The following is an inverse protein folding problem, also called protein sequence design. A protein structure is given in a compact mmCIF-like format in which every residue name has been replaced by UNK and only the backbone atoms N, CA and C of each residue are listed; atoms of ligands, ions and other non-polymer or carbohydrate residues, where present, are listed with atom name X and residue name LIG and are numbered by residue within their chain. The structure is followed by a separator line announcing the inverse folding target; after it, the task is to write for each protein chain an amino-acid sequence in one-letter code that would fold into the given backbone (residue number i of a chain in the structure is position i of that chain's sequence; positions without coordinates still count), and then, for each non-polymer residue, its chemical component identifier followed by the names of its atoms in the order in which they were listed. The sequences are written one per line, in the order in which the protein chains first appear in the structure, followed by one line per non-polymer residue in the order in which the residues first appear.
data_IF_668942994856
#
_entry.id   IF_668942994856
#
_cell.length_a   1.000
_cell.length_b   1.000
_cell.length_c   1.000
_cell.angle_alpha   90.00
_cell.angle_beta   90.00
_cell.angle_gamma   90.00
#
_symmetry.space_group_name_H-M   'P 1'
#
loop_
_entity.id
_entity.type
_entity.pdbx_description
1 polymer ?
#
# COMPACT_ATOMS: atom_id res chain seq x y z
N UNK A 1 -34.42 36.13 -2.64
CA UNK A 1 -33.69 36.19 -3.52
C UNK A 1 -32.26 35.47 -3.42
N UNK A 2 -32.56 34.27 -3.34
CA UNK A 2 -31.21 33.22 -3.04
C UNK A 2 -30.25 33.08 -4.40
N UNK A 3 -29.19 33.63 -4.25
CA UNK A 3 -28.41 33.60 -5.90
C UNK A 3 -27.79 32.19 -5.44
N UNK A 4 -27.97 31.37 -6.26
CA UNK A 4 -27.10 29.80 -6.21
C UNK A 4 -25.63 30.57 -7.15
N UNK A 5 -24.73 30.16 -6.21
CA UNK A 5 -23.11 30.64 -7.27
C UNK A 5 -23.08 28.63 -7.28
N UNK A 6 -23.31 28.54 -8.85
CA UNK A 6 -22.40 27.49 -9.18
C UNK A 6 -20.81 27.61 -9.42
N UNK A 7 -19.88 27.57 -8.82
CA UNK A 7 -18.90 27.04 -9.29
C UNK A 7 -18.85 26.25 -9.99
N UNK A 8 -18.44 27.37 -11.52
CA UNK A 8 -17.61 26.31 -12.46
C UNK A 8 -16.40 25.55 -12.38
N UNK A 9 -16.53 24.23 -12.04
CA UNK A 9 -15.59 23.23 -11.71
C UNK A 9 -14.88 22.81 -13.35
N UNK A 10 -13.71 24.01 -13.85
CA UNK A 10 -13.21 23.89 -14.87
C UNK A 10 -12.74 22.34 -15.34
N UNK A 11 -13.27 21.55 -15.87
CA UNK A 11 -13.29 20.06 -16.16
C UNK A 11 -11.73 20.33 -17.61
N UNK A 12 -11.20 20.33 -16.89
CA UNK A 12 -9.43 20.35 -17.84
C UNK A 12 -9.28 19.24 -18.50
N UNK A 13 -10.56 18.45 -19.45
CA UNK A 13 -10.38 17.87 -20.43
C UNK A 13 -8.88 18.04 -21.50
N UNK A 14 -7.72 18.32 -20.76
CA UNK A 14 -6.57 18.14 -22.24
C UNK A 14 -6.43 16.50 -22.61
N UNK A 15 -7.20 16.30 -23.48
CA UNK A 15 -7.69 14.68 -23.95
C UNK A 15 -5.73 14.14 -24.73
N UNK A 16 -4.87 14.18 -23.36
CA UNK A 16 -3.53 13.66 -23.16
C UNK A 16 -3.66 12.18 -22.86
N UNK A 17 -3.60 11.06 -23.37
CA UNK A 17 -3.75 9.75 -23.06
C UNK A 17 -2.45 9.59 -22.30
N UNK A 18 -2.81 9.13 -21.02
CA UNK A 18 -1.68 8.65 -20.23
C UNK A 18 -1.23 6.91 -20.39
N UNK A 19 -0.59 6.39 -20.03
CA UNK A 19 0.07 5.26 -20.19
C UNK A 19 0.72 5.05 -18.43
N UNK A 20 0.10 3.69 -18.07
CA UNK A 20 0.22 3.36 -16.58
C UNK A 20 1.66 2.29 -16.43
N UNK A 21 2.33 2.35 -15.76
CA UNK A 21 3.57 2.23 -15.74
C UNK A 21 4.03 1.46 -14.08
N UNK A 22 3.39 -0.10 -14.37
CA UNK A 22 3.27 -0.41 -12.92
C UNK A 22 4.79 -1.50 -12.66
N UNK A 23 5.37 -1.78 -11.65
CA UNK A 23 6.66 -2.66 -11.34
C UNK A 23 5.96 -2.76 -9.41
N UNK A 24 6.60 -4.18 -9.10
CA UNK A 24 6.26 -5.15 -7.64
C UNK A 24 7.94 -5.23 -7.49
N UNK A 25 8.37 -5.24 -6.27
CA UNK A 25 9.48 -5.91 -5.41
C UNK A 25 9.18 -6.02 -3.95
N UNK A 26 9.18 -7.69 -3.67
CA UNK A 26 9.00 -8.10 -2.46
C UNK A 26 10.07 -8.95 -1.90
N UNK A 27 10.31 -8.08 -0.62
CA UNK A 27 11.20 -9.33 0.81
C UNK A 27 10.70 -9.57 1.68
N UNK A 28 10.50 -11.06 1.44
CA UNK A 28 9.79 -11.81 2.72
C UNK A 28 10.72 -11.44 3.71
N UNK A 29 9.78 -11.90 4.64
CA UNK A 29 10.48 -11.84 6.44
C UNK A 29 11.23 -12.98 6.38
N UNK A 30 12.80 -12.82 6.92
CA UNK A 30 13.79 -14.12 6.81
C UNK A 30 13.58 -15.21 7.57
N UNK A 31 12.36 -14.98 8.25
CA UNK A 31 12.41 -16.55 8.78
C UNK A 31 10.93 -17.26 7.95
N UNK A 32 10.10 -16.28 7.48
CA UNK A 32 9.34 -16.56 5.76
C UNK A 32 9.96 -17.06 4.97
N UNK A 33 11.03 -17.16 4.77
CA UNK A 33 12.12 -16.67 3.20
C UNK A 33 11.64 -18.08 2.42
N UNK A 34 11.53 -19.33 2.93
CA UNK A 34 11.08 -20.63 2.49
C UNK A 34 9.60 -20.54 2.16
N UNK A 35 8.54 -19.73 2.57
CA UNK A 35 7.57 -20.00 2.16
C UNK A 35 6.88 -18.76 1.04
N UNK A 36 8.29 -18.17 0.94
CA UNK A 36 8.13 -16.23 0.33
C UNK A 36 7.01 -16.09 0.56
N UNK A 37 6.73 -15.47 2.37
CA UNK A 37 6.02 -14.41 2.98
C UNK A 37 4.87 -14.73 3.29
N UNK A 38 4.40 -13.54 4.32
CA UNK A 38 2.77 -13.94 4.20
C UNK A 38 1.93 -12.85 3.11
N UNK A 39 3.04 -11.94 2.42
CA UNK A 39 2.82 -10.69 1.78
C UNK A 39 2.21 -10.93 0.31
N UNK A 40 1.18 -10.75 -0.49
CA UNK A 40 1.06 -10.42 -2.23
C UNK A 40 0.88 -9.18 -2.67
N UNK A 41 0.76 -9.25 -4.06
CA UNK A 41 0.83 -8.21 -4.74
C UNK A 41 0.24 -8.69 -6.34
N UNK A 42 -0.59 -7.68 -6.78
CA UNK A 42 -0.33 -7.82 -8.68
C UNK A 42 -0.07 -6.42 -8.97
N UNK A 43 0.06 -6.92 -10.35
CA UNK A 43 0.59 -5.48 -11.14
C UNK A 43 -0.30 -6.17 -12.50
N UNK A 44 -1.08 -5.00 -12.87
CA UNK A 44 -1.69 -5.04 -14.32
C UNK A 44 -1.43 -4.11 -15.23
N UNK A 45 -1.55 -4.22 -16.57
CA UNK A 45 -1.80 -2.49 -16.84
C UNK A 45 -2.73 -1.71 -16.85
N UNK A 46 -3.45 -1.88 -15.93
CA UNK A 46 -4.62 -0.62 -15.55
C UNK A 46 -4.99 -0.59 -14.10
N UNK A 47 -4.34 -1.91 -12.91
CA UNK A 47 -4.93 -2.33 -12.04
C UNK A 47 -3.11 -2.89 -11.25
N UNK A 48 -3.39 -2.11 -9.74
CA UNK A 48 -2.49 -2.71 -9.15
C UNK A 48 -3.23 -3.12 -7.36
N UNK A 49 -2.08 -4.03 -6.80
CA UNK A 49 -2.37 -4.10 -5.63
C UNK A 49 -1.81 -5.03 -4.71
N UNK A 50 -1.98 -4.48 -3.04
CA UNK A 50 -0.84 -4.91 -1.82
C UNK A 50 -1.91 -5.97 -0.99
N UNK A 51 -1.46 -6.96 -0.69
CA UNK A 51 -1.95 -7.83 0.23
C UNK A 51 -1.06 -8.54 1.47
N UNK A 52 -1.45 -7.63 2.71
CA UNK A 52 -0.46 -7.87 3.69
C UNK A 52 -1.18 -8.81 4.48
N UNK A 53 -0.98 -10.41 4.97
CA UNK A 53 -1.26 -11.70 4.91
C UNK A 53 -0.63 -11.68 7.05
N UNK A 54 -2.30 -11.72 7.80
CA UNK A 54 -1.93 -11.35 8.88
C UNK A 54 -1.27 -12.43 9.95
N UNK A 55 -0.09 -12.27 10.10
CA UNK A 55 0.78 -13.23 11.02
C UNK A 55 0.28 -14.29 12.19
N UNK A 56 -0.62 -13.79 12.62
CA UNK A 56 -1.34 -13.99 13.63
C UNK A 56 -2.12 -15.30 13.42
N UNK A 57 -2.18 -15.88 12.39
CA UNK A 57 -2.75 -17.05 12.15
C UNK A 57 -1.26 -18.18 12.29
N UNK A 58 -0.13 -18.04 11.96
CA UNK A 58 0.88 -18.50 12.69
C UNK A 58 1.15 -19.46 13.64
N UNK A 59 0.19 -18.73 14.99
CA UNK A 59 -0.42 -19.61 15.92
C UNK A 59 -0.53 -20.74 15.94
N UNK A 60 -1.91 -20.75 14.88
CA UNK A 60 -2.69 -22.12 14.93
C UNK A 60 -2.19 -23.00 13.55
N UNK A 61 -1.37 -22.72 13.07
CA UNK A 61 -0.16 -23.35 12.12
C UNK A 61 -0.86 -23.34 10.74
N UNK A 62 -1.94 -22.11 10.08
CA UNK A 62 -2.00 -20.96 9.49
C UNK A 62 -1.18 -20.57 8.32
N UNK A 63 -1.01 -20.68 7.26
CA UNK A 63 -0.35 -20.40 6.09
C UNK A 63 -0.54 -19.28 5.23
N UNK A 64 -0.92 -17.91 6.03
CA UNK A 64 -2.08 -17.05 5.59
C UNK A 64 -1.19 -16.10 4.61
N UNK A 65 -0.03 -16.66 3.79
CA UNK A 65 0.08 -15.93 2.67
C UNK A 65 -0.34 -16.92 1.56
N UNK A 66 -0.77 -18.32 1.95
CA UNK A 66 -1.79 -18.58 0.76
C UNK A 66 -2.77 -18.18 0.73
N UNK A 67 -3.80 -17.41 1.64
CA UNK A 67 -4.81 -16.93 2.00
C UNK A 67 -4.44 -15.33 0.87
N UNK A 68 -3.45 -14.37 1.60
CA UNK A 68 -2.93 -12.90 0.89
C UNK A 68 -3.44 -13.30 -1.09
N UNK A 69 -2.35 -14.23 -1.09
CA UNK A 69 -2.16 -14.84 -2.72
C UNK A 69 -3.14 -14.91 -3.77
N UNK A 70 -4.19 -15.88 -3.34
CA UNK A 70 -5.53 -15.97 -3.24
C UNK A 70 -6.39 -14.86 -3.73
N UNK A 71 -6.67 -14.18 -2.51
CA UNK A 71 -7.61 -12.95 -2.38
C UNK A 71 -6.84 -11.63 -3.63
N UNK A 72 -5.55 -11.59 -3.44
CA UNK A 72 -4.96 -10.54 -4.52
C UNK A 72 -5.21 -11.55 -6.20
N UNK A 73 -5.06 -12.60 -6.63
CA UNK A 73 -5.13 -12.93 -7.65
C UNK A 73 -6.54 -13.09 -8.26
N UNK A 74 -7.82 -13.76 -7.53
CA UNK A 74 -9.41 -13.37 -7.55
C UNK A 74 -9.90 -11.71 -7.66
N UNK A 75 -8.78 -10.88 -6.47
CA UNK A 75 -9.33 -9.48 -6.74
C UNK A 75 -8.91 -8.88 -8.22
N UNK A 76 -7.27 -9.54 -8.70
CA UNK A 76 -7.11 -8.43 -10.17
C UNK A 76 -8.03 -9.48 -11.11
N UNK A 77 -8.10 -10.79 -10.83
CA UNK A 77 -9.21 -11.22 -11.99
C UNK A 77 -10.99 -10.75 -12.15
N UNK A 78 -11.58 -10.53 -11.01
CA UNK A 78 -12.38 -9.45 -11.01
C UNK A 78 -12.87 -8.24 -11.46
N UNK A 79 -11.60 -7.46 -11.65
CA UNK A 79 -11.17 -6.20 -11.75
C UNK A 79 -11.32 -6.73 -13.57
N UNK A 80 -10.95 -7.22 -13.86
CA UNK A 80 -10.19 -7.72 -15.31
C UNK A 80 -11.64 -8.44 -16.57
N UNK A 81 -12.44 -8.90 -15.07
CA UNK A 81 -13.58 -9.37 -15.97
C UNK A 81 -14.73 -8.69 -15.50
N UNK A 82 -14.51 -7.46 -14.79
CA UNK A 82 -15.94 -6.05 -15.12
C UNK A 82 -15.20 -5.38 -16.10
N UNK A 83 -13.88 -5.01 -16.19
CA UNK A 83 -13.60 -4.11 -17.60
C UNK A 83 -14.15 -5.19 -18.83
N UNK A 84 -13.69 -6.05 -18.85
CA UNK A 84 -14.32 -6.90 -20.30
C UNK A 84 -16.04 -6.97 -20.30
N UNK A 85 -16.73 -7.32 -19.04
CA UNK A 85 -17.94 -7.24 -19.39
C UNK A 85 -18.90 -6.21 -19.77
N UNK A 86 -18.56 -4.63 -19.35
CA UNK A 86 -19.28 -3.47 -19.04
C UNK A 86 -18.79 -2.76 -20.44
N UNK A 87 -17.18 -3.18 -20.88
CA UNK A 87 -16.56 -2.38 -21.73
C UNK A 87 -16.49 -0.98 -21.07
N UNK A 88 -16.22 -1.05 -19.97
CA UNK A 88 -16.02 0.33 -19.12
C UNK A 88 -14.81 0.16 -18.34
N UNK A 89 -13.83 0.84 -18.49
CA UNK A 89 -12.39 1.46 -17.75
C UNK A 89 -12.88 1.34 -16.37
N UNK A 90 -13.75 2.38 -16.01
CA UNK A 90 -14.36 1.88 -14.40
C UNK A 90 -14.70 0.59 -13.88
N UNK A 91 -14.00 0.28 -13.00
CA UNK A 91 -14.49 -0.78 -11.83
C UNK A 91 -14.76 -0.74 -10.80
N UNK A 92 -15.71 -0.78 -9.75
CA UNK A 92 -16.14 -1.45 -8.67
C UNK A 92 -15.32 -2.29 -7.58
N UNK A 93 -13.74 -1.45 -7.06
CA UNK A 93 -13.01 -2.41 -6.08
C UNK A 93 -13.64 -2.85 -5.29
N UNK A 94 -14.54 -2.50 -4.91
CA UNK A 94 -14.91 -2.93 -3.38
C UNK A 94 -15.98 -4.27 -3.82
N UNK A 95 -16.86 -4.55 -5.44
CA UNK A 95 -16.88 -5.29 -5.84
C UNK A 95 -16.13 -6.84 -6.13
N UNK A 96 -15.51 -6.18 -6.70
CA UNK A 96 -13.76 -6.99 -6.64
C UNK A 96 -13.23 -7.83 -5.47
N UNK A 97 -13.32 -6.91 -4.38
CA UNK A 97 -12.76 -7.64 -3.30
C UNK A 97 -13.86 -8.60 -2.03
N UNK A 98 -15.10 -8.28 -2.53
CA UNK A 98 -16.28 -8.80 -2.29
C UNK A 98 -16.56 -10.50 -3.03
N UNK A 99 -16.10 -10.18 -4.34
CA UNK A 99 -15.75 -11.68 -5.00
C UNK A 99 -14.35 -12.37 -4.56
N UNK A 100 -13.39 -11.51 -4.31
CA UNK A 100 -12.50 -12.30 -4.03
C UNK A 100 -12.49 -13.02 -2.55
N UNK A 101 -13.64 -12.03 -1.21
CA UNK A 101 -13.49 -12.77 -0.17
C UNK A 101 -14.46 -13.67 -0.20
N UNK A 102 -15.50 -13.74 -0.83
CA UNK A 102 -16.73 -15.06 -1.30
C UNK A 102 -15.73 -16.44 -1.87
N UNK A 103 -15.07 -15.99 -3.09
CA UNK A 103 -14.47 -17.49 -3.31
C UNK A 103 -12.92 -17.56 -3.27
N UNK A 104 -12.37 -17.05 -2.31
CA UNK A 104 -11.29 -17.62 -1.52
C UNK A 104 -10.97 -19.10 -0.57
N UNK A 105 -10.71 -20.67 -1.75
CA UNK A 105 -10.89 -21.37 -0.29
C UNK A 105 -9.71 -21.65 0.70
N UNK A 106 -8.87 -20.37 0.85
CA UNK A 106 -7.92 -20.69 1.74
C UNK A 106 -8.83 -20.27 3.30
N UNK A 107 -7.56 -20.45 4.13
CA UNK A 107 -7.93 -19.87 6.06
C UNK A 107 -6.99 -18.99 5.76
N UNK A 108 -7.17 -17.84 6.23
CA UNK A 108 -6.37 -16.86 6.97
C UNK A 108 -7.55 -15.65 6.79
N UNK A 109 -6.39 -14.27 6.76
CA UNK A 109 -7.20 -12.78 6.64
C UNK A 109 -5.73 -12.14 6.58
N UNK A 110 -6.27 -11.13 5.53
CA UNK A 110 -4.75 -10.18 5.11
C UNK A 110 -5.73 -8.77 4.97
N UNK A 111 -4.61 -7.68 5.03
CA UNK A 111 -5.06 -6.46 4.20
C UNK A 111 -5.55 -6.07 3.10
N UNK A 112 -5.86 -5.21 2.20
CA UNK A 112 -5.44 -4.80 0.92
C UNK A 112 -5.65 -3.40 0.81
N UNK A 113 -4.92 -3.22 -0.25
CA UNK A 113 -4.69 -1.81 -0.78
C UNK A 113 -4.92 -1.99 -2.15
N UNK A 114 -5.97 -1.39 -2.98
CA UNK A 114 -5.99 -1.66 -4.44
C UNK A 114 -5.92 -0.47 -5.61
N UNK A 115 -6.02 -0.39 -6.48
CA UNK A 115 -6.35 0.77 -7.20
C UNK A 115 -6.16 0.24 -8.85
N UNK A 116 -7.00 0.93 -9.61
CA UNK A 116 -7.31 0.83 -10.82
C UNK A 116 -7.62 2.31 -11.59
N UNK A 117 -6.95 2.22 -13.04
CA UNK A 117 -6.95 3.15 -13.82
C UNK A 117 -7.78 3.46 -14.69
N UNK A 118 -8.31 3.85 -14.77
CA UNK A 118 -9.85 4.23 -15.92
C UNK A 118 -9.20 5.79 -16.66
N UNK A 119 -8.71 5.08 -17.95
CA UNK A 119 -7.98 6.03 -18.72
C UNK A 119 -9.26 6.88 -20.01
N UNK A 120 -10.58 5.95 -20.10
CA UNK A 120 -11.52 7.02 -20.54
C UNK A 120 -12.26 7.97 -19.33
N UNK A 121 -11.88 7.57 -18.32
CA UNK A 121 -12.68 8.30 -17.47
C UNK A 121 -11.46 9.42 -17.04
N UNK A 122 -10.20 9.03 -17.05
CA UNK A 122 -9.11 10.09 -16.85
C UNK A 122 -8.72 10.51 -14.96
N UNK A 123 -9.59 8.94 -14.17
CA UNK A 123 -9.24 9.10 -13.23
C UNK A 123 -8.28 7.58 -12.56
N UNK A 124 -7.97 7.74 -11.43
CA UNK A 124 -7.84 6.35 -11.06
C UNK A 124 -8.63 6.82 -9.60
N UNK A 125 -8.87 5.05 -9.34
CA UNK A 125 -9.79 4.86 -8.10
C UNK A 125 -9.04 3.79 -7.19
N UNK A 126 -9.16 4.22 -6.26
CA UNK A 126 -8.62 2.94 -4.91
C UNK A 126 -9.36 2.55 -4.02
N UNK A 127 -9.07 1.95 -2.96
CA UNK A 127 -9.66 1.09 -1.90
C UNK A 127 -8.52 0.37 -1.13
N UNK A 128 -8.61 1.16 0.38
CA UNK A 128 -7.66 0.93 1.37
C UNK A 128 -8.79 0.31 2.19
N UNK A 129 -8.32 -1.47 2.88
CA UNK A 129 -8.87 -1.58 4.37
C UNK A 129 -7.55 -2.02 4.88
N UNK A 130 -7.36 -1.97 6.03
CA UNK A 130 -6.30 -2.04 7.05
C UNK A 130 -5.06 -0.84 7.17
N UNK A 131 -3.97 -1.47 7.36
CA UNK A 131 -2.99 -0.73 7.75
C UNK A 131 -1.54 -0.95 6.87
N UNK A 132 -1.43 -1.67 5.67
CA UNK A 132 -1.13 -1.30 4.02
C UNK A 132 -1.81 -0.04 3.76
N UNK A 133 -0.81 0.69 2.97
CA UNK A 133 -1.71 1.97 1.96
C UNK A 133 -0.73 2.65 0.84
N UNK A 134 -1.70 3.48 0.46
CA UNK A 134 -1.02 4.34 -1.05
C UNK A 134 -0.76 5.34 -0.32
N UNK A 135 0.53 5.39 -1.18
CA UNK A 135 0.85 7.50 -1.63
C UNK A 135 0.68 7.57 -3.17
N UNK A 136 0.66 8.86 -2.96
CA UNK A 136 0.39 9.42 -4.18
C UNK A 136 1.33 11.02 -4.42
N UNK A 137 2.17 10.66 -5.18
CA UNK A 137 3.34 11.78 -4.84
C UNK A 137 2.79 12.67 -7.06
N UNK A 138 2.81 13.84 -6.23
CA UNK A 138 2.87 14.91 -7.55
C UNK A 138 3.92 15.66 -7.62
N UNK A 139 4.72 16.64 -8.85
CA UNK A 139 5.65 17.67 -8.61
C UNK A 139 4.84 18.58 -8.76
N UNK A 140 5.84 19.74 -8.13
CA UNK A 140 5.12 20.82 -8.10
C UNK A 140 5.42 22.07 -8.88
N UNK A 141 5.55 22.75 -8.88
CA UNK A 141 6.05 24.14 -10.38
C UNK A 141 7.52 24.30 -10.06
N UNK A 142 8.51 24.08 -8.81
CA UNK A 142 9.76 23.77 -8.74
C UNK A 142 10.44 22.62 -9.26
N UNK A 143 9.58 21.63 -9.96
CA UNK A 143 9.77 20.24 -9.90
C UNK A 143 10.22 19.11 -8.58
N UNK A 144 9.41 19.58 -7.42
CA UNK A 144 9.76 19.16 -6.34
C UNK A 144 8.62 17.75 -6.39
N UNK A 145 8.67 16.78 -5.40
CA UNK A 145 7.72 16.15 -5.05
C UNK A 145 7.13 16.46 -3.66
N UNK A 146 5.74 16.27 -3.67
CA UNK A 146 5.25 16.09 -2.86
C UNK A 146 3.81 15.11 -2.73
N UNK A 147 3.55 14.69 -1.49
CA UNK A 147 2.50 13.28 -0.91
C UNK A 147 1.10 14.93 -1.21
N UNK A 148 0.19 13.98 -2.44
CA UNK A 148 -0.96 14.49 -2.76
C UNK A 148 -2.01 13.78 -2.60
N UNK A 149 -1.88 12.62 -1.88
CA UNK A 149 -3.38 11.52 -1.79
C UNK A 149 -1.89 11.01 -0.65
N UNK A 150 -2.69 10.41 0.79
CA UNK A 150 -2.24 9.38 1.52
C UNK A 150 -3.64 8.60 1.98
N UNK A 151 -3.51 7.55 1.85
CA UNK A 151 -4.74 6.59 2.72
C UNK A 151 -4.26 6.56 4.33
N UNK A 152 -5.18 6.35 5.16
CA UNK A 152 -5.23 6.51 6.76
C UNK A 152 -4.97 4.88 6.78
N UNK A 153 -4.05 4.67 7.85
CA UNK A 153 -3.79 3.04 8.26
C UNK A 153 -5.50 2.80 8.95
N UNK A 154 -5.91 1.73 9.00
CA UNK A 154 -7.51 1.13 9.79
C UNK A 154 -7.13 0.14 10.51
N UNK A 155 -7.15 0.55 11.55
CA UNK A 155 -6.40 -0.63 13.08
C UNK A 155 -7.85 -0.64 14.32
N UNK A 156 -8.04 -1.96 14.70
CA UNK A 156 -9.10 -2.04 16.51
C UNK A 156 -8.15 -1.39 16.80
N UNK A 157 -6.48 -1.50 16.92
CA UNK A 157 -5.85 -0.68 18.01
C UNK A 157 -4.21 -1.44 17.41
N UNK A 158 -3.19 -0.44 17.95
CA UNK A 158 -1.92 -0.63 17.26
C UNK A 158 -1.42 -2.33 17.09
N UNK A 159 -1.30 -1.96 15.81
CA UNK A 159 -0.82 -3.34 15.17
C UNK A 159 -1.73 -4.51 14.80
N UNK A 160 -3.16 -4.04 15.21
CA UNK A 160 -3.85 -4.72 15.07
C UNK A 160 -5.26 -4.06 13.61
N UNK A 161 -4.53 -4.11 12.52
CA UNK A 161 -5.69 -3.58 11.37
C UNK A 161 -6.76 -4.25 10.83
N UNK A 162 -7.37 -3.36 10.06
CA UNK A 162 -8.71 -4.46 9.94
C UNK A 162 -8.16 -5.04 8.71
N UNK A 163 -9.12 -6.20 8.61
CA UNK A 163 -8.57 -7.57 7.67
C UNK A 163 -10.17 -8.06 7.04
N UNK A 164 -9.74 -8.56 5.81
CA UNK A 164 -10.60 -9.52 5.50
C UNK A 164 -10.22 -11.12 5.04
N UNK A 165 -10.98 -11.86 5.95
CA UNK A 165 -10.72 -13.57 6.05
C UNK A 165 -11.42 -14.15 6.61
N UNK A 166 -11.46 -14.93 7.13
CA UNK A 166 -12.20 -16.02 8.24
C UNK A 166 -12.44 -15.59 9.08
N UNK A 167 -13.64 -15.73 9.51
CA UNK A 167 -14.15 -15.41 11.21
C UNK A 167 -13.66 -13.57 10.98
N UNK A 168 -13.44 -12.84 10.45
CA UNK A 168 -13.44 -11.39 10.64
C UNK A 168 -14.49 -10.86 10.22
N UNK A 169 -14.65 -9.36 11.13
CA UNK A 169 -15.42 -8.60 10.97
C UNK A 169 -15.71 -7.50 10.11
N UNK A 170 -14.57 -7.26 9.68
CA UNK A 170 -14.19 -5.97 8.32
C UNK A 170 -14.94 -6.64 7.10
N UNK A 171 -15.47 -6.28 6.11
CA UNK A 171 -15.85 -6.34 4.98
C UNK A 171 -14.88 -4.85 4.19
N UNK A 172 -15.21 -5.70 2.64
CA UNK A 172 -14.89 -4.58 1.95
C UNK A 172 -15.39 -3.37 1.77
N UNK A 173 -16.54 -3.21 2.02
CA UNK A 173 -17.35 -2.17 2.14
C UNK A 173 -17.07 -0.75 3.59
N UNK A 174 -15.95 -1.21 4.34
CA UNK A 174 -15.42 -0.74 5.12
C UNK A 174 -14.42 0.06 4.84
N UNK A 175 -13.67 -0.46 3.01
CA UNK A 175 -12.60 0.40 3.14
C UNK A 175 -12.53 1.84 2.36
N UNK A 176 -11.46 2.70 2.89
CA UNK A 176 -11.31 4.01 2.58
C UNK A 176 -11.54 4.28 1.27
N UNK A 177 -12.18 4.64 0.37
CA UNK A 177 -11.94 5.07 -1.15
C UNK A 177 -11.14 6.63 -1.36
N UNK A 178 -10.57 6.02 -2.24
CA UNK A 178 -9.58 7.54 -2.75
C UNK A 178 -10.05 7.91 -4.58
N UNK A 179 -10.28 8.91 -5.19
CA UNK A 179 -9.99 8.85 -6.18
C UNK A 179 -8.69 9.99 -6.77
N UNK A 180 -8.22 10.58 -7.38
CA UNK A 180 -7.91 11.37 -8.29
C UNK A 180 -7.54 11.62 -9.48
N UNK A 181 -7.76 12.62 -10.42
CA UNK A 181 -6.99 12.57 -11.86
C UNK A 181 -5.67 12.59 -12.01
N UNK A 182 -4.77 11.54 -12.62
CA UNK A 182 -3.49 11.64 -12.66
C UNK A 182 -2.97 12.57 -13.93
N UNK A 183 -1.96 13.15 -13.44
CA UNK A 183 -1.09 13.83 -15.13
C UNK A 183 0.13 13.33 -15.04
N UNK A 184 0.87 13.36 -16.13
CA UNK A 184 2.26 12.92 -16.38
C UNK A 184 3.66 13.40 -15.96
N UNK A 185 4.03 12.37 -15.07
CA UNK A 185 4.80 12.57 -13.93
C UNK A 185 4.55 12.22 -12.49
N UNK A 186 3.34 12.04 -12.32
CA UNK A 186 2.32 11.13 -11.01
C UNK A 186 2.91 10.09 -10.88
N UNK A 187 3.20 9.53 -9.70
CA UNK A 187 3.80 8.24 -8.93
C UNK A 187 2.74 7.82 -7.86
N UNK A 188 2.60 6.85 -8.26
CA UNK A 188 1.58 5.87 -7.11
C UNK A 188 2.41 4.61 -6.05
N UNK A 189 2.20 4.78 -5.32
CA UNK A 189 3.33 4.15 -4.36
C UNK A 189 2.14 3.02 -3.40
N UNK A 190 2.32 1.60 -3.55
CA UNK A 190 1.48 0.65 -2.81
C UNK A 190 1.98 0.19 -2.02
N UNK A 191 1.85 0.36 -0.68
CA UNK A 191 2.83 -0.98 0.66
C UNK A 191 1.93 -1.39 1.34
N UNK A 192 2.94 -2.75 2.02
CA UNK A 192 2.34 -3.18 2.93
C UNK A 192 2.91 -2.47 4.46
N UNK A 193 2.43 -3.20 5.15
CA UNK A 193 3.13 -2.46 6.93
C UNK A 193 4.48 -2.34 7.49
N UNK A 194 4.90 -3.09 7.06
CA UNK A 194 6.34 -3.49 6.54
C UNK A 194 7.37 -2.37 5.89
N UNK A 195 6.89 -1.49 4.99
CA UNK A 195 7.34 -0.44 4.50
C UNK A 195 7.02 0.67 5.34
N UNK A 196 5.77 1.21 5.09
CA UNK A 196 5.22 2.19 6.28
C UNK A 196 5.69 2.31 7.36
N UNK A 197 5.55 1.41 8.11
CA UNK A 197 6.41 1.23 9.64
C UNK A 197 8.14 1.38 9.52
N UNK A 198 8.52 1.71 8.48
CA UNK A 198 9.66 1.82 8.58
C UNK A 198 10.61 3.00 8.03
N UNK A 199 9.91 3.78 6.59
CA UNK A 199 9.87 4.69 6.10
C UNK A 199 8.75 5.87 6.43
N UNK A 200 9.40 6.63 6.82
CA UNK A 200 8.48 8.00 6.51
C UNK A 200 8.32 8.57 4.90
N UNK A 201 7.28 9.53 5.30
CA UNK A 201 7.37 9.92 3.49
C UNK A 201 8.13 10.19 2.83
N UNK A 202 8.80 10.97 3.72
CA UNK A 202 10.31 11.18 2.95
C UNK A 202 11.09 10.73 2.55
N UNK A 203 11.41 9.30 3.06
CA UNK A 203 12.59 8.27 3.08
C UNK A 203 11.78 7.71 1.54
N UNK A 204 10.40 7.47 0.84
CA UNK A 204 9.72 7.38 -0.08
C UNK A 204 10.14 8.55 -1.08
N UNK A 205 9.81 9.57 -1.07
CA UNK A 205 10.12 10.33 -1.65
C UNK A 205 11.50 10.47 -2.45
N UNK A 206 12.57 10.42 -1.39
CA UNK A 206 13.82 9.87 -1.89
C UNK A 206 14.13 8.95 -2.78
N UNK A 207 13.19 7.72 -2.42
CA UNK A 207 13.27 7.00 -3.36
C UNK A 207 13.41 6.76 -4.84
N UNK A 208 12.01 7.78 -4.65
CA UNK A 208 11.43 7.79 -5.71
C UNK A 208 12.25 8.86 -6.56
N UNK A 209 12.72 10.22 -6.31
CA UNK A 209 13.60 10.92 -6.59
C UNK A 209 14.64 10.44 -7.24
N UNK A 210 15.42 9.14 -6.60
CA UNK A 210 17.03 8.32 -7.24
C UNK A 210 16.30 8.17 -8.06
N UNK A 211 15.32 7.12 -8.42
CA UNK A 211 15.13 6.05 -9.06
C UNK A 211 14.27 6.34 -10.78
N UNK A 212 13.35 7.43 -10.06
CA UNK A 212 12.25 8.28 -11.55
C UNK A 212 12.88 9.18 -12.25
N UNK A 213 14.04 9.75 -12.39
CA UNK A 213 14.50 10.88 -13.30
C UNK A 213 14.57 10.66 -14.40
N UNK A 214 14.07 8.98 -14.90
CA UNK A 214 14.28 8.88 -16.23
C UNK A 214 13.01 8.41 -16.69
N UNK A 215 12.77 8.06 -17.56
CA UNK A 215 11.76 7.70 -18.95
C UNK A 215 12.01 6.56 -19.09
N UNK A 216 12.74 5.69 -18.84
CA UNK A 216 13.34 4.38 -18.85
C UNK A 216 11.98 3.40 -18.18
N UNK A 217 10.97 2.67 -18.64
CA UNK A 217 10.24 1.33 -17.92
C UNK A 217 10.86 0.72 -17.08
N UNK A 218 11.97 0.42 -17.04
CA UNK A 218 12.53 -0.11 -15.99
C UNK A 218 12.83 0.85 -14.48
N UNK A 219 12.64 2.34 -14.63
CA UNK A 219 13.15 2.90 -13.41
C UNK A 219 11.80 2.44 -12.71
N UNK A 220 10.41 2.26 -13.04
CA UNK A 220 9.58 1.41 -11.99
C UNK A 220 10.29 0.91 -11.06
N UNK A 221 10.27 -0.12 -11.82
CA UNK A 221 10.74 -1.46 -11.32
C UNK A 221 11.89 -1.20 -10.04
N UNK A 222 13.34 -0.30 -10.76
CA UNK A 222 14.34 0.39 -9.54
C UNK A 222 13.73 1.00 -8.27
N UNK A 223 12.06 1.77 -8.91
CA UNK A 223 11.99 2.30 -7.66
C UNK A 223 11.32 1.46 -6.44
N UNK A 224 10.66 0.76 -6.95
CA UNK A 224 9.56 -0.35 -6.19
C UNK A 224 11.02 -1.00 -5.76
N UNK A 225 12.13 -1.35 -6.19
CA UNK A 225 13.34 -2.34 -5.46
C UNK A 225 13.43 -1.65 -4.17
N UNK A 226 14.26 -0.10 -5.00
CA UNK A 226 14.81 0.82 -4.09
C UNK A 226 13.97 0.92 -2.55
N UNK A 227 12.96 1.57 -2.66
CA UNK A 227 11.78 1.56 -1.62
C UNK A 227 12.08 -0.25 -0.64
N UNK A 228 11.70 -0.99 -0.88
CA UNK A 228 11.83 -2.16 -0.78
C UNK A 228 13.22 -2.50 0.13
N UNK A 229 14.21 -2.15 -0.46
CA UNK A 229 15.82 -3.02 0.42
C UNK A 229 16.22 -1.60 1.60
N UNK A 230 15.79 0.02 1.08
CA UNK A 230 15.59 0.68 2.17
C UNK A 230 14.83 0.42 3.04
N UNK A 231 13.57 0.12 3.09
CA UNK A 231 12.53 -0.47 4.43
C UNK A 231 13.71 -1.86 4.70
N UNK A 232 13.86 -2.58 4.20
CA UNK A 232 14.46 -3.87 4.62
C UNK A 232 15.65 -3.40 5.61
N UNK A 233 16.53 -2.27 5.17
CA UNK A 233 17.72 -2.10 5.54
C UNK A 233 17.32 -1.23 7.07
N UNK A 234 16.00 -0.49 6.88
CA UNK A 234 15.77 0.38 8.50
C UNK A 234 14.88 -0.75 9.49
N UNK A 235 14.09 -1.82 8.56
CA UNK A 235 14.09 -2.94 9.44
C UNK A 235 15.18 -3.64 10.34
N UNK A 236 15.70 -3.62 10.17
CA UNK A 236 17.13 -4.46 11.14
C UNK A 236 17.75 -3.60 11.79
N UNK A 237 17.49 -1.90 11.19
CA UNK A 237 18.54 -1.07 12.43
C UNK A 237 17.14 -0.83 13.92
N UNK A 238 18.24 -1.60 14.92
CA UNK A 238 17.95 -1.40 16.18
C UNK A 238 17.66 0.07 16.83
N UNK A 239 18.69 1.14 15.96
CA UNK A 239 18.60 2.35 16.78
C UNK A 239 17.47 3.48 15.42
N UNK A 240 16.84 2.56 14.53
CA UNK A 240 15.94 3.46 13.85
C UNK A 240 14.75 4.43 14.84
N UNK A 241 14.59 5.33 14.33
CA UNK A 241 13.82 6.03 15.27
C UNK A 241 12.57 6.48 14.03
N UNK A 242 11.93 5.01 13.20
CA UNK A 242 10.93 5.22 12.58
C UNK A 242 9.01 5.51 12.45
N UNK A 243 8.34 5.32 11.92
CA UNK A 243 7.01 5.16 11.87
C UNK A 243 6.63 4.67 12.71
N UNK A 244 7.38 3.38 13.56
CA UNK A 244 6.99 2.14 13.87
C UNK A 244 6.85 2.51 15.74
N UNK A 245 8.39 3.22 16.05
CA UNK A 245 8.72 3.65 16.84
C UNK A 245 7.55 4.43 17.68
N UNK A 246 7.83 5.66 16.64
CA UNK A 246 6.54 6.82 16.95
C UNK A 246 5.23 6.42 17.23
N UNK A 247 4.77 5.52 16.47
CA UNK A 247 3.40 5.11 16.54
C UNK A 247 3.14 4.25 17.61
N UNK A 248 4.07 3.34 17.92
CA UNK A 248 4.23 2.63 19.39
C UNK A 248 4.04 3.98 20.77
N UNK A 249 4.80 4.44 20.10
CA UNK A 249 4.88 6.06 21.76
C UNK A 249 3.75 6.81 22.06
N UNK A 250 2.93 6.93 20.24
CA UNK A 250 1.78 7.58 20.59
C UNK A 250 0.28 6.57 21.47
N UNK A 251 0.72 5.66 21.33
CA UNK A 251 -0.26 3.93 21.60
C UNK A 251 0.04 3.70 22.86
N UNK A 252 1.30 4.46 23.31
CA UNK A 252 1.27 4.85 25.26
C UNK A 252 1.93 3.01 25.61
N UNK A 253 2.40 2.17 24.42
CA UNK A 253 3.20 0.67 24.28
C UNK A 253 4.88 1.26 24.75
N UNK A 254 5.22 2.35 24.82
CA UNK A 254 6.80 2.73 25.49
C UNK A 254 6.78 3.11 27.10
N UNK A 255 5.39 3.47 27.42
CA UNK A 255 5.48 4.10 28.98
C UNK A 255 5.10 3.04 29.62
N UNK A 256 6.13 3.30 30.98
CA UNK A 256 6.21 1.85 32.06
C UNK A 256 5.11 1.59 32.54
N UNK A 257 4.97 0.91 33.25
CA UNK A 257 3.36 0.48 33.30
C UNK A 257 3.67 0.82 35.24
N UNK A 258 3.01 1.94 35.71
CA UNK A 258 3.21 2.11 36.94
C UNK A 258 2.61 0.76 37.97
N UNK A 259 3.31 0.64 38.78
CA UNK A 259 2.92 -0.26 39.71
C UNK A 259 3.58 -0.31 41.31
N UNK A 260 2.36 -0.12 42.28
CA UNK A 260 2.53 0.28 43.98
C UNK A 260 3.41 -1.39 44.27
N UNK A 261 4.52 -1.76 44.45
CA UNK A 261 4.75 -3.12 45.47
C UNK A 261 5.28 -4.25 44.93
N UNK A 262 5.48 -4.32 43.49
CA UNK A 262 5.82 -5.65 43.21
C UNK A 262 7.42 -5.47 42.69
N UNK A 263 8.21 -7.31 42.77
CA UNK A 263 9.02 -7.32 42.59
C UNK A 263 9.94 -6.76 41.41
N UNK A 264 10.66 -5.86 41.52
CA UNK A 264 11.55 -4.85 40.74
C UNK A 264 12.16 -5.39 39.55
N UNK A 265 12.83 -6.45 39.23
CA UNK A 265 14.00 -6.99 38.96
C UNK A 265 13.14 -7.63 37.41
N UNK A 266 11.90 -8.49 37.92
CA UNK A 266 10.94 -9.54 37.15
C UNK A 266 10.36 -8.16 36.27
N UNK A 267 9.81 -7.25 36.70
CA UNK A 267 8.86 -6.14 36.21
C UNK A 267 10.09 -5.00 35.07
N UNK A 268 11.30 -5.46 35.54
CA UNK A 268 12.40 -4.39 34.94
C UNK A 268 12.67 -4.98 33.40
N UNK A 269 13.10 -6.68 33.52
CA UNK A 269 13.15 -7.39 32.63
C UNK A 269 11.44 -7.54 31.08
N UNK A 270 10.61 -7.80 31.80
CA UNK A 270 9.65 -7.74 31.32
C UNK A 270 9.52 -6.21 30.51
N UNK A 271 9.59 -5.18 30.92
CA UNK A 271 9.48 -4.37 30.34
C UNK A 271 10.93 -3.81 29.67
N UNK A 272 11.91 -4.15 29.47
CA UNK A 272 12.64 -3.76 28.70
C UNK A 272 12.62 -5.15 27.35
N UNK A 273 11.65 -5.68 27.45
CA UNK A 273 11.82 -6.83 26.42
C UNK A 273 10.51 -5.76 25.52
N UNK A 274 8.98 -5.16 26.27
CA UNK A 274 8.61 -4.39 25.49
C UNK A 274 9.29 -3.50 24.90
N UNK A 275 10.18 -2.33 25.23
CA UNK A 275 10.77 -1.96 24.75
C UNK A 275 11.41 -2.13 23.67
N UNK A 276 12.39 -3.47 23.53
CA UNK A 276 13.26 -4.01 22.41
C UNK A 276 11.99 -4.46 21.41
N UNK A 277 10.76 -4.85 21.65
CA UNK A 277 9.50 -4.94 20.68
C UNK A 277 9.63 -4.07 19.98
N UNK A 278 9.38 -2.60 20.56
CA UNK A 278 8.58 -1.26 20.35
C UNK A 278 9.54 -0.48 20.03
N UNK A 279 10.83 -0.48 19.93
CA UNK A 279 11.88 0.46 19.12
C UNK A 279 12.92 0.25 18.40
N UNK A 280 13.24 0.58 17.41
CA UNK A 280 14.28 0.74 16.25
C UNK A 280 13.08 0.38 15.05
N UNK A 281 13.65 -0.18 14.01
CA UNK A 281 12.88 -0.78 12.90
C UNK A 281 11.96 -2.06 13.12
N UNK A 282 11.33 -2.31 12.66
CA UNK A 282 10.29 -3.28 12.67
C UNK A 282 10.26 -4.52 11.21
N UNK A 283 10.67 -5.45 11.76
CA UNK A 283 11.39 -6.34 10.56
C UNK A 283 10.17 -7.53 10.71
N UNK A 284 9.50 -7.18 8.82
CA UNK A 284 8.25 -7.81 8.52
C UNK A 284 8.66 -8.29 7.26
N UNK A 285 7.08 -9.02 6.70
CA UNK A 285 7.15 -9.27 5.19
C UNK A 285 7.11 -7.17 4.49
N UNK A 286 7.62 -7.07 3.56
CA UNK A 286 8.16 -5.96 3.00
C UNK A 286 7.53 -5.91 1.27
N UNK A 287 6.65 -5.72 0.62
CA UNK A 287 6.03 -5.16 -0.41
C UNK A 287 5.61 -3.52 -0.86
N UNK A 288 5.99 -3.75 -2.11
CA UNK A 288 6.30 -2.72 -2.71
C UNK A 288 5.44 -2.38 -3.88
N UNK A 289 4.76 -1.93 -4.39
CA UNK A 289 4.10 -1.62 -6.05
C UNK A 289 4.33 -0.21 -6.18
N UNK A 290 4.94 0.63 -7.07
CA UNK A 290 5.25 1.72 -7.71
C UNK A 290 4.52 1.74 -8.90
N UNK A 291 3.95 2.86 -9.61
CA UNK A 291 3.27 2.94 -10.37
C UNK A 291 3.44 4.48 -11.08
N UNK A 292 3.72 4.87 -11.86
CA UNK A 292 3.85 5.63 -12.92
C UNK A 292 2.93 6.26 -14.06
N UNK A 293 2.49 7.79 -13.74
CA UNK A 293 1.62 8.12 -15.54
C UNK A 293 2.53 8.63 -16.46
N UNK A 294 2.89 8.39 -17.41
CA UNK A 294 3.75 8.89 -19.02
C UNK A 294 2.56 9.45 -19.67
N UNK A 295 3.20 10.15 -20.36
CA UNK A 295 2.83 10.92 -21.73
C UNK A 295 3.10 9.61 -22.70
N UNK A 296 2.14 9.29 -23.47
CA UNK A 296 2.24 8.03 -24.61
C UNK A 296 3.93 8.79 -25.20
N UNK A 297 4.32 7.75 -25.95
CA UNK A 297 5.74 8.39 -27.17
C UNK A 297 4.97 9.14 -28.28
N UNK A 298 5.36 10.12 -28.48
CA UNK A 298 5.17 10.63 -30.27
C UNK A 298 4.75 9.97 -30.98
N UNK A 299 3.68 9.66 -32.08
CA UNK A 299 3.81 9.15 -32.75
C UNK A 299 5.15 9.00 -33.94
N UNK A 300 5.68 7.83 -34.32
CA UNK A 300 6.46 7.87 -35.29
C UNK A 300 6.50 9.10 -36.24
N UNK A 301 7.17 10.30 -36.66
CA UNK A 301 7.30 10.97 -37.57
C UNK A 301 6.82 10.43 -39.29
N UNK A 302 5.55 10.69 -39.59
CA UNK A 302 5.17 10.42 -40.91
C UNK A 302 6.14 10.84 -42.13
N UNK A 303 6.91 9.58 -42.21
CA UNK A 303 8.02 10.19 -43.76
C UNK A 303 6.96 10.76 -44.83
N UNK A 304 7.19 11.96 -44.89
CA UNK A 304 6.09 12.14 -46.18
C UNK A 304 7.16 12.11 -47.50
#
# INVERSE_FOLDING_TARGET
MIRSMTTDVETGLTGQRLVFEGASYMIPHPAKAQTGGEDACFVSSHSVGVFDGVGGWATLGVDTGLYSRELARLTALNIEEQRNTTGSDAVDLVSALEYALKNNPNTGSTTAVVAAWDPRGGLLRGANLGDSGALCLRRDAAGEYFVLLRTAAQEHGFNFPYQLGTNCTDMPSDAELFEFAPRAGDVLVLASDGVLDNLFEQDIIDCVVETLASNNPEAVRRCAKKCAETAFNFSIDAERKGPWEEGARKAGKLERPWSPGGNSVLKDLEYQEIVKAYTGGKMDDITVVAARFVSPPAPPASKL
#
